data_IF_329524817991
#
_entry.id   IF_329524817991
#
_cell.length_a   1.000
_cell.length_b   1.000
_cell.length_c   1.000
_cell.angle_alpha   90.00
_cell.angle_beta   90.00
_cell.angle_gamma   90.00
#
_symmetry.space_group_name_H-M   'P 1'
#
loop_
_entity.id
_entity.type
_entity.pdbx_description
1 polymer ?
#
# COMPACT_ATOMS: atom_id res chain seq x y z
N UNK A 1 -11.27 16.25 -3.76
CA UNK A 1 -10.14 16.83 -4.74
C UNK A 1 -8.90 17.34 -3.76
N UNK A 2 -7.95 17.05 -4.32
CA UNK A 2 -6.34 17.92 -3.88
C UNK A 2 -6.58 18.90 -4.49
N UNK A 3 -6.35 19.83 -3.88
CA UNK A 3 -6.12 21.15 -3.93
C UNK A 3 -4.66 21.47 -4.33
N UNK A 4 -4.34 21.47 -5.37
CA UNK A 4 -2.91 21.88 -5.72
C UNK A 4 -2.50 23.83 -5.72
N UNK A 5 -1.32 24.10 -5.19
CA UNK A 5 -0.84 25.55 -5.17
C UNK A 5 0.24 25.69 -6.33
N UNK A 6 -0.50 27.05 -7.18
CA UNK A 6 0.30 27.09 -8.71
C UNK A 6 1.74 26.96 -8.61
N UNK A 7 1.66 25.99 -9.36
CA UNK A 7 3.71 25.44 -9.21
C UNK A 7 4.22 24.42 -8.66
N UNK A 8 3.19 23.93 -7.98
CA UNK A 8 3.62 22.30 -7.41
C UNK A 8 3.55 21.52 -8.60
N UNK A 9 4.57 20.77 -8.78
CA UNK A 9 4.88 19.72 -9.72
C UNK A 9 4.07 18.61 -9.11
N UNK A 10 3.34 17.84 -9.54
CA UNK A 10 2.74 16.37 -8.63
C UNK A 10 3.94 15.79 -8.81
N UNK A 11 3.75 15.50 -7.32
CA UNK A 11 5.13 14.53 -7.12
C UNK A 11 4.19 13.22 -5.94
N UNK A 12 3.02 12.39 -6.39
CA UNK A 12 2.92 11.82 -5.73
C UNK A 12 3.60 10.83 -4.79
N UNK A 13 4.55 10.86 -5.09
CA UNK A 13 6.05 10.40 -4.21
C UNK A 13 5.95 11.14 -2.68
N UNK A 14 5.68 12.28 -3.08
CA UNK A 14 5.58 13.13 -1.88
C UNK A 14 4.57 12.97 -1.34
N UNK A 15 3.47 12.72 -1.85
CA UNK A 15 1.97 12.83 -1.08
C UNK A 15 2.03 11.55 -0.44
N UNK A 16 2.53 10.60 -0.86
CA UNK A 16 2.26 9.18 -0.53
C UNK A 16 3.25 9.23 0.94
N UNK A 17 4.64 9.74 0.68
CA UNK A 17 5.46 10.06 1.91
C UNK A 17 4.72 10.76 3.27
N UNK A 18 3.81 11.86 2.91
CA UNK A 18 3.14 12.50 3.78
C UNK A 18 1.88 11.53 4.29
N UNK A 19 1.50 10.68 3.65
CA UNK A 19 -0.01 10.23 4.11
C UNK A 19 0.94 9.01 5.11
N UNK A 20 2.02 7.92 4.76
CA UNK A 20 2.81 7.43 5.69
C UNK A 20 3.30 7.82 6.79
N UNK A 21 4.10 9.32 6.93
CA UNK A 21 4.01 10.00 7.58
C UNK A 21 3.10 10.06 8.69
N UNK A 22 1.80 10.30 8.43
CA UNK A 22 0.93 10.46 9.45
C UNK A 22 0.46 9.36 10.05
N UNK A 23 0.70 8.26 9.17
CA UNK A 23 0.17 7.20 9.58
C UNK A 23 0.78 6.82 10.65
N UNK A 24 2.49 7.19 10.40
CA UNK A 24 3.19 6.26 12.09
C UNK A 24 2.75 7.96 12.95
N UNK A 25 2.54 9.17 12.78
CA UNK A 25 2.13 9.89 13.63
C UNK A 25 0.78 9.05 14.75
N UNK A 26 0.15 8.54 13.92
CA UNK A 26 -1.38 8.26 14.52
C UNK A 26 -0.96 6.68 15.58
N UNK A 27 -0.20 5.66 14.35
CA UNK A 27 0.34 4.41 16.20
C UNK A 27 1.05 5.21 16.93
N UNK A 28 2.16 6.21 16.67
CA UNK A 28 2.72 6.53 18.18
C UNK A 28 1.69 7.34 19.28
N UNK A 29 0.84 8.14 18.80
CA UNK A 29 -0.31 8.80 19.64
C UNK A 29 -0.78 7.31 20.24
N UNK A 30 -1.17 6.51 19.41
CA UNK A 30 -2.03 5.24 20.05
C UNK A 30 -1.34 3.97 20.85
N UNK A 31 0.33 4.01 20.74
CA UNK A 31 0.53 2.97 21.14
C UNK A 31 0.57 1.82 20.33
N UNK A 32 -0.11 1.84 19.38
CA UNK A 32 0.22 0.87 18.11
C UNK A 32 1.55 0.73 17.82
N UNK A 33 2.07 -0.66 18.22
CA UNK A 33 3.50 -1.58 17.07
C UNK A 33 2.86 -1.39 15.32
N UNK A 34 2.95 -0.79 15.11
CA UNK A 34 3.13 -0.58 13.60
C UNK A 34 3.61 -1.50 12.57
N UNK A 35 5.19 -2.04 13.42
CA UNK A 35 6.00 -3.00 12.86
C UNK A 35 5.43 -4.39 12.87
N UNK A 36 4.57 -4.58 14.16
CA UNK A 36 4.01 -5.95 14.70
C UNK A 36 2.74 -6.19 13.58
N UNK A 37 1.83 -5.23 13.70
CA UNK A 37 0.45 -5.22 13.18
C UNK A 37 0.63 -5.22 11.36
N UNK A 38 1.92 -5.17 11.44
CA UNK A 38 1.92 -4.88 9.39
C UNK A 38 2.47 -6.27 9.00
N UNK A 39 3.45 -6.83 9.78
CA UNK A 39 3.90 -8.03 9.70
C UNK A 39 2.71 -9.40 9.60
N UNK A 40 1.82 -9.12 10.95
CA UNK A 40 0.59 -10.08 10.95
C UNK A 40 -0.20 -9.37 9.26
N UNK A 41 -0.49 -8.49 9.42
CA UNK A 41 -1.54 -8.41 8.14
C UNK A 41 -0.66 -8.80 6.89
N UNK A 42 0.68 -9.14 6.96
CA UNK A 42 1.01 -9.92 5.27
C UNK A 42 1.33 -10.83 5.60
N UNK A 43 1.49 -11.57 6.70
CA UNK A 43 1.31 -12.88 7.04
C UNK A 43 0.12 -13.83 6.48
N UNK A 44 -1.11 -12.90 7.21
CA UNK A 44 -3.00 -12.97 7.05
C UNK A 44 -3.02 -13.00 5.50
N UNK A 45 -2.39 -11.96 5.06
CA UNK A 45 -2.65 -11.72 2.88
C UNK A 45 -2.13 -12.99 2.26
N UNK A 46 -1.12 -13.41 3.04
CA UNK A 46 -0.07 -14.25 2.23
C UNK A 46 -0.31 -15.67 2.20
N UNK A 47 -1.24 -15.94 3.29
CA UNK A 47 -1.79 -17.51 3.52
C UNK A 47 -3.27 -17.18 2.82
N UNK A 48 -3.93 -16.16 3.01
CA UNK A 48 -5.25 -16.21 2.40
C UNK A 48 -5.25 -16.41 0.60
N UNK A 49 -4.39 -15.23 0.73
CA UNK A 49 -4.01 -15.05 -1.13
C UNK A 49 -3.11 -16.32 -1.73
N UNK A 50 -2.37 -17.02 -1.03
CA UNK A 50 -1.40 -18.60 -1.31
C UNK A 50 -1.94 -19.29 -2.32
N UNK A 51 -3.03 -19.60 -2.83
CA UNK A 51 -3.76 -20.01 -3.86
C UNK A 51 -4.63 -18.90 -5.07
N UNK A 52 -4.97 -17.92 -4.52
CA UNK A 52 -5.60 -17.04 -5.11
C UNK A 52 -5.27 -17.04 -6.84
N UNK A 53 -4.32 -17.32 -7.02
CA UNK A 53 -3.63 -16.64 -8.58
C UNK A 53 -3.15 -17.94 -9.07
N UNK A 54 -3.16 -18.88 -8.51
CA UNK A 54 -2.23 -20.43 -9.22
C UNK A 54 -3.57 -20.85 -10.81
N UNK A 55 -4.48 -20.69 -10.80
CA UNK A 55 -5.31 -20.41 -11.82
C UNK A 55 -5.64 -19.44 -12.82
N UNK A 56 -5.07 -18.27 -12.72
CA UNK A 56 -5.58 -17.24 -13.15
C UNK A 56 -5.16 -16.97 -14.55
N UNK A 57 -5.99 -17.17 -15.35
CA UNK A 57 -5.88 -17.63 -16.95
C UNK A 57 -5.57 -16.09 -17.49
N UNK A 58 -5.96 -14.71 -17.41
CA UNK A 58 -5.49 -13.55 -17.19
C UNK A 58 -3.77 -13.10 -16.54
N UNK A 59 -3.54 -13.95 -16.01
CA UNK A 59 -2.09 -13.66 -15.44
C UNK A 59 -1.24 -14.53 -16.23
N UNK A 60 -1.72 -15.42 -17.16
CA UNK A 60 -0.46 -16.39 -17.91
C UNK A 60 -0.99 -15.79 -20.21
N UNK A 61 -2.14 -15.14 -20.17
CA UNK A 61 -2.65 -15.00 -21.57
C UNK A 61 -2.26 -13.47 -21.94
N UNK A 62 -1.51 -12.39 -21.03
CA UNK A 62 -0.90 -11.25 -21.57
C UNK A 62 0.59 -11.05 -22.66
N UNK A 63 1.06 -12.63 -22.97
CA UNK A 63 2.22 -12.56 -23.66
C UNK A 63 1.92 -12.86 -25.07
N UNK A 64 0.55 -12.99 -25.78
CA UNK A 64 0.39 -13.26 -26.91
C UNK A 64 -0.70 -11.16 -27.49
N UNK A 65 0.25 -10.59 -27.65
CA UNK A 65 -0.11 -9.07 -28.07
C UNK A 65 0.93 -9.02 -29.48
#
# INVERSE_FOLDING_TARGET
EQSFKEGEKNNLSDELADVLWILLCIANQTGIDLTEAFRKNIEKKTERDSKRHINNVKLHHNGNK
#
